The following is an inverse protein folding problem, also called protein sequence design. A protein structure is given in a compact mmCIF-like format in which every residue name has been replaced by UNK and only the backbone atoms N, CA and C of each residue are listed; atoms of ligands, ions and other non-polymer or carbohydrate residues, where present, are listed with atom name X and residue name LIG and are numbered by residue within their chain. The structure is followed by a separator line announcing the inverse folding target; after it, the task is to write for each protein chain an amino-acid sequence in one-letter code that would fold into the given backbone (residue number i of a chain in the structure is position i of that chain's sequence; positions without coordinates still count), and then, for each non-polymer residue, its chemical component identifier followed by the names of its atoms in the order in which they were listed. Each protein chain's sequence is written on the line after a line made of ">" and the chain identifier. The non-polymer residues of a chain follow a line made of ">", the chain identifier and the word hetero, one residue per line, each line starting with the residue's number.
data_IF_350001853953
#
_entry.id   IF_350001853953
#
_cell.length_a   1.000
_cell.length_b   1.000
_cell.length_c   1.000
_cell.angle_alpha   90.00
_cell.angle_beta   90.00
_cell.angle_gamma   90.00
#
_symmetry.space_group_name_H-M   'P 1'
#
loop_
_entity.id
_entity.type
_entity.pdbx_description
1 polymer ?
#
# COMPACT_ATOMS: atom_id res chain seq x y z
N UNK A 1 -11.38 -65.39 -32.91
CA UNK A 1 -12.59 -64.88 -32.04
C UNK A 1 -11.75 -64.61 -30.29
N UNK A 2 -12.08 -63.62 -30.28
CA UNK A 2 -11.00 -62.81 -28.63
C UNK A 2 -9.92 -63.11 -28.73
N UNK A 3 -9.10 -61.68 -27.99
CA UNK A 3 -9.31 -60.95 -27.67
C UNK A 3 -8.05 -60.50 -27.04
N UNK A 4 -7.53 -58.89 -27.11
CA UNK A 4 -6.74 -58.38 -26.37
C UNK A 4 -5.35 -58.45 -25.89
N UNK A 5 -4.37 -58.23 -25.15
CA UNK A 5 -4.28 -57.19 -25.79
C UNK A 5 -2.27 -56.76 -25.15
N UNK A 6 -1.48 -55.84 -26.89
CA UNK A 6 -0.05 -55.84 -26.35
C UNK A 6 -0.07 -54.79 -25.17
N UNK A 7 0.94 -54.61 -24.22
CA UNK A 7 1.24 -53.25 -23.42
C UNK A 7 3.11 -53.49 -23.38
N UNK A 8 3.36 -52.63 -24.53
CA UNK A 8 4.75 -52.19 -24.32
C UNK A 8 4.54 -50.56 -24.37
N UNK A 9 5.69 -49.46 -23.30
CA UNK A 9 5.69 -48.74 -23.71
C UNK A 9 6.24 -48.07 -22.29
N UNK A 10 7.51 -47.83 -22.11
CA UNK A 10 8.57 -46.73 -22.50
C UNK A 10 8.62 -45.43 -20.98
N UNK A 11 9.74 -46.12 -20.04
CA UNK A 11 9.83 -44.97 -19.10
C UNK A 11 10.13 -43.63 -19.33
N UNK A 12 9.67 -43.16 -19.91
CA UNK A 12 10.26 -41.45 -20.01
C UNK A 12 10.68 -41.05 -18.65
N UNK A 13 11.52 -40.48 -18.48
CA UNK A 13 12.15 -39.41 -17.34
C UNK A 13 11.17 -38.32 -17.42
N UNK A 14 10.13 -38.01 -16.39
CA UNK A 14 9.87 -36.29 -16.67
C UNK A 14 11.70 -35.68 -15.58
N UNK A 15 11.96 -35.46 -16.48
CA UNK A 15 13.03 -33.82 -16.03
C UNK A 15 12.53 -32.88 -16.02
N UNK A 16 11.60 -32.74 -15.51
CA UNK A 16 10.82 -31.45 -15.72
C UNK A 16 11.13 -30.70 -14.68
N UNK A 17 12.18 -29.02 -15.26
CA UNK A 17 12.54 -28.30 -14.34
C UNK A 17 11.70 -27.85 -13.49
N UNK A 18 11.94 -27.97 -12.18
CA UNK A 18 11.11 -26.86 -11.70
C UNK A 18 12.00 -25.46 -11.70
N UNK A 19 11.00 -24.54 -12.48
CA UNK A 19 11.50 -23.29 -12.52
C UNK A 19 10.99 -23.24 -11.33
N UNK A 20 11.92 -22.68 -10.55
CA UNK A 20 11.37 -22.23 -9.30
C UNK A 20 11.61 -20.87 -9.63
N UNK A 21 10.23 -20.36 -10.11
CA UNK A 21 10.10 -18.83 -10.06
C UNK A 21 10.32 -18.38 -8.46
N UNK A 22 11.28 -18.13 -8.04
CA UNK A 22 11.30 -17.34 -6.75
C UNK A 22 10.11 -16.44 -6.69
N UNK A 23 8.85 -16.38 -6.30
CA UNK A 23 8.24 -15.45 -6.12
C UNK A 23 8.77 -14.21 -5.12
N UNK A 24 9.43 -12.97 -5.91
CA UNK A 24 9.44 -12.08 -5.50
C UNK A 24 8.27 -11.43 -4.58
N UNK A 25 8.69 -11.34 -3.20
CA UNK A 25 7.87 -11.28 -1.91
C UNK A 25 7.60 -9.75 -2.59
N UNK A 26 5.97 -9.09 -2.53
CA UNK A 26 5.31 -7.68 -2.36
C UNK A 26 6.55 -6.39 -2.64
N UNK A 27 6.64 -5.76 -3.66
CA UNK A 27 7.33 -4.71 -3.64
C UNK A 27 6.61 -3.83 -3.28
N UNK A 28 6.06 -3.09 -1.86
CA UNK A 28 5.11 -2.09 -1.21
C UNK A 28 5.98 -0.80 -0.77
N UNK A 29 5.79 0.76 -1.76
CA UNK A 29 5.61 1.91 -1.68
C UNK A 29 4.94 2.67 -0.70
N UNK A 30 5.43 3.28 0.88
CA UNK A 30 4.47 3.83 1.35
C UNK A 30 5.10 5.92 1.27
N UNK A 31 4.50 6.24 0.79
CA UNK A 31 4.53 8.14 0.51
C UNK A 31 3.68 8.21 1.49
N UNK A 32 4.09 9.55 2.03
CA UNK A 32 3.26 10.27 3.15
C UNK A 32 3.91 11.87 3.71
N UNK A 33 2.96 12.56 4.20
CA UNK A 33 2.72 14.45 3.54
C UNK A 33 3.99 14.44 5.31
N UNK A 34 4.82 13.66 5.92
CA UNK A 34 5.30 14.02 6.99
C UNK A 34 7.04 13.67 7.00
N UNK A 35 8.19 14.36 7.98
CA UNK A 35 9.42 14.00 7.92
C UNK A 35 9.47 13.04 8.64
N UNK A 36 10.68 12.77 8.43
CA UNK A 36 11.43 11.92 9.62
C UNK A 36 11.48 12.40 11.19
N UNK A 37 10.94 13.47 11.38
CA UNK A 37 11.33 14.17 12.91
C UNK A 37 10.19 13.90 13.73
N UNK A 38 8.74 13.58 12.72
CA UNK A 38 7.54 13.26 13.39
C UNK A 38 7.35 12.06 13.96
N UNK A 39 7.50 12.26 15.31
CA UNK A 39 7.43 10.28 15.84
C UNK A 39 6.22 9.98 16.14
N UNK A 40 4.88 10.32 15.55
CA UNK A 40 3.79 9.85 15.05
C UNK A 40 4.53 8.67 13.49
N UNK A 41 4.63 8.92 13.07
CA UNK A 41 5.16 8.27 11.73
C UNK A 41 6.27 7.72 12.14
N UNK A 42 7.58 7.98 13.11
CA UNK A 42 8.00 6.77 13.17
C UNK A 42 7.54 5.56 13.91
N UNK A 43 5.77 5.77 14.68
CA UNK A 43 5.63 5.02 15.31
C UNK A 43 4.64 4.01 14.36
N UNK A 44 4.52 4.45 13.28
CA UNK A 44 3.75 4.10 11.97
C UNK A 44 4.78 3.48 11.46
N UNK A 45 6.28 3.58 11.03
CA UNK A 45 6.99 2.87 10.17
C UNK A 45 7.35 2.06 10.63
N UNK A 46 7.65 1.65 12.36
CA UNK A 46 7.98 0.58 13.03
C UNK A 46 6.77 -0.46 12.33
N UNK A 47 5.78 0.02 12.63
CA UNK A 47 4.82 -1.19 12.37
C UNK A 47 4.33 -1.72 11.19
N UNK A 48 4.51 -0.71 9.73
CA UNK A 48 4.76 -0.87 8.81
C UNK A 48 6.00 -1.79 8.70
N UNK A 49 6.94 -1.54 9.10
CA UNK A 49 7.99 -2.75 8.94
C UNK A 49 8.03 -3.58 9.81
N UNK A 50 7.56 -4.07 10.67
CA UNK A 50 6.98 -5.30 11.44
C UNK A 50 6.22 -5.93 10.58
N UNK A 51 5.40 -5.36 9.93
CA UNK A 51 4.17 -5.89 8.62
C UNK A 51 5.02 -6.44 7.51
N UNK A 52 5.95 -5.62 7.22
CA UNK A 52 6.08 -6.35 6.20
C UNK A 52 7.23 -7.54 6.52
N UNK A 53 7.77 -7.53 7.34
CA UNK A 53 8.10 -9.05 7.69
C UNK A 53 7.73 -10.01 7.70
N UNK A 54 6.63 -9.74 8.16
CA UNK A 54 5.47 -10.97 8.40
C UNK A 54 4.87 -11.59 6.75
N UNK A 55 4.84 -10.83 5.74
CA UNK A 55 3.87 -10.62 5.11
C UNK A 55 5.58 -11.14 3.71
N UNK A 56 6.45 -11.55 3.95
CA UNK A 56 7.83 -11.14 3.02
C UNK A 56 7.67 -10.11 2.04
N UNK A 57 7.08 -8.87 2.17
CA UNK A 57 7.35 -8.15 1.17
C UNK A 57 9.01 -7.40 1.58
N UNK A 58 9.45 -7.24 0.29
CA UNK A 58 10.15 -5.52 0.25
C UNK A 58 9.21 -4.42 0.25
N UNK A 59 9.27 -3.72 1.57
CA UNK A 59 9.28 -2.37 2.12
C UNK A 59 9.86 -1.15 1.84
N UNK A 60 9.40 -0.06 1.45
CA UNK A 60 9.75 1.27 1.04
C UNK A 60 9.04 2.45 1.74
N UNK A 61 9.35 2.76 3.23
CA UNK A 61 8.67 4.11 3.39
C UNK A 61 9.52 5.20 3.09
N UNK A 62 8.84 6.03 1.96
CA UNK A 62 9.27 7.48 1.43
C UNK A 62 9.01 8.61 2.75
N UNK A 63 9.59 9.51 3.71
CA UNK A 63 9.77 10.48 4.07
C UNK A 63 9.84 11.84 3.72
N UNK A 64 9.43 13.06 3.47
CA UNK A 64 8.97 14.65 2.98
C UNK A 64 10.44 15.05 3.66
N UNK A 65 11.46 16.00 3.43
CA UNK A 65 12.14 16.67 3.95
C UNK A 65 11.86 17.53 5.03
N UNK A 66 10.39 18.32 4.50
CA UNK A 66 9.76 19.11 4.98
C UNK A 66 8.32 19.05 5.46
N UNK A 67 8.40 18.59 6.79
CA UNK A 67 6.52 18.30 7.30
C UNK A 67 5.76 18.93 6.85
N UNK A 68 4.78 18.24 6.28
CA UNK A 68 3.33 18.73 5.62
C UNK A 68 3.58 18.98 4.33
N UNK A 69 4.31 18.38 3.43
CA UNK A 69 5.09 19.09 2.56
C UNK A 69 4.01 18.37 1.05
N UNK A 70 2.98 18.58 0.61
CA UNK A 70 2.16 17.54 -0.37
C UNK A 70 2.87 17.92 -1.60
N UNK A 71 3.73 18.60 -2.22
CA UNK A 71 4.48 18.86 -3.63
C UNK A 71 5.13 17.86 -3.28
N UNK A 72 6.12 17.93 -2.15
CA UNK A 72 6.95 16.84 -1.96
C UNK A 72 6.78 15.25 -1.99
N UNK A 73 5.65 14.93 -1.49
CA UNK A 73 4.62 13.72 -1.02
C UNK A 73 4.52 13.72 -2.56
N UNK A 74 4.07 14.16 -3.84
CA UNK A 74 3.33 13.98 -4.92
C UNK A 74 5.44 13.67 -5.89
N UNK A 75 5.93 14.55 -5.48
CA UNK A 75 6.84 14.14 -6.45
C UNK A 75 7.95 12.53 -5.84
N UNK A 76 7.63 12.39 -4.29
CA UNK A 76 7.93 11.12 -4.14
C UNK A 76 7.28 10.04 -4.65
N UNK A 77 6.06 10.04 -4.73
CA UNK A 77 4.84 9.48 -5.29
C UNK A 77 5.22 9.16 -6.52
N UNK A 78 5.75 10.06 -7.72
CA UNK A 78 6.14 10.11 -9.19
C UNK A 78 7.15 9.50 -9.41
N UNK A 79 8.40 9.23 -8.34
CA UNK A 79 9.74 8.93 -8.23
C UNK A 79 9.05 7.02 -8.01
N UNK A 80 8.76 7.10 -6.91
CA UNK A 80 8.01 5.44 -6.35
C UNK A 80 7.67 4.41 -7.71
N UNK A 81 6.63 5.30 -7.97
CA UNK A 81 5.35 5.01 -9.43
C UNK A 81 6.66 4.43 -10.55
N UNK A 82 7.51 5.02 -10.91
CA UNK A 82 8.34 4.81 -11.97
C UNK A 82 9.43 3.71 -11.75
N UNK A 83 9.07 2.75 -10.42
CA UNK A 83 10.35 1.68 -10.13
C UNK A 83 9.01 0.94 -10.30
N UNK A 84 7.67 0.74 -10.54
CA UNK A 84 6.09 0.43 -10.79
C UNK A 84 6.33 -0.96 -9.66
N UNK A 85 5.77 -0.27 -8.06
CA UNK A 85 5.58 -1.48 -7.41
C UNK A 85 4.47 -1.74 -7.45
N UNK A 86 4.28 -2.84 -6.30
CA UNK A 86 2.96 -3.81 -6.40
C UNK A 86 1.80 -2.83 -5.72
N UNK A 87 2.37 -2.49 -5.01
CA UNK A 87 1.74 -1.57 -4.46
C UNK A 87 1.90 0.25 -3.54
N UNK A 88 1.06 1.21 -3.78
CA UNK A 88 1.61 2.26 -3.23
C UNK A 88 0.58 2.67 -1.89
N UNK A 89 1.36 2.36 -0.68
CA UNK A 89 0.13 3.13 0.59
C UNK A 89 0.22 4.45 0.71
N UNK A 90 -0.42 5.07 0.69
CA UNK A 90 -0.19 6.76 1.21
C UNK A 90 -1.29 7.52 1.56
N UNK A 91 -0.79 8.63 2.31
CA UNK A 91 -1.66 9.66 2.61
C UNK A 91 -2.45 11.00 1.71
N UNK A 92 -3.49 11.13 1.86
CA UNK A 92 -4.51 11.94 1.46
C UNK A 92 -4.69 13.11 2.39
N UNK A 93 -3.96 14.31 1.99
CA UNK A 93 -4.29 15.50 2.75
C UNK A 93 -4.64 16.31 2.38
N UNK A 94 -4.97 16.38 1.42
CA UNK A 94 -5.32 17.73 -0.17
C UNK A 94 -6.56 16.82 -0.97
N UNK A 95 -7.44 17.18 -1.27
CA UNK A 95 -8.72 16.23 -2.10
C UNK A 95 -8.36 16.76 -3.14
N UNK A 96 -6.70 17.71 -3.79
CA UNK A 96 -6.88 17.81 -5.23
C UNK A 96 -5.26 17.32 -6.03
N UNK A 97 -4.47 17.24 -4.86
CA UNK A 97 -3.24 17.30 -5.47
C UNK A 97 -2.68 15.97 -5.60
N UNK A 98 -3.07 14.85 -4.77
CA UNK A 98 -2.88 13.35 -5.16
C UNK A 98 -3.65 12.96 -6.69
N UNK A 99 -4.95 13.30 -6.89
CA UNK A 99 -5.86 12.74 -7.99
C UNK A 99 -5.25 12.33 -9.21
N UNK A 100 -4.48 13.07 -9.70
CA UNK A 100 -3.56 12.29 -11.22
C UNK A 100 -2.35 11.79 -10.68
N UNK A 101 -1.66 11.33 -9.74
CA UNK A 101 -1.13 10.64 -9.44
C UNK A 101 -1.05 9.17 -8.95
N UNK A 102 -2.56 9.27 -8.03
CA UNK A 102 -3.18 8.28 -8.21
C UNK A 102 -3.91 7.35 -8.84
N UNK A 103 -4.49 8.32 -9.78
CA UNK A 103 -5.08 7.49 -11.23
C UNK A 103 -4.45 7.48 -12.35
N UNK A 104 -3.10 7.75 -12.53
CA UNK A 104 -2.24 7.26 -12.91
C UNK A 104 -1.57 5.78 -12.28
N UNK A 105 -1.17 5.51 -10.80
CA UNK A 105 -0.81 4.40 -10.55
C UNK A 105 -2.01 3.33 -10.61
N UNK A 106 -2.96 3.81 -10.49
CA UNK A 106 -4.27 2.60 -10.86
C UNK A 106 -4.45 2.18 -12.26
N UNK A 107 -4.15 3.26 -12.90
CA UNK A 107 -4.36 2.87 -14.34
C UNK A 107 -3.12 1.93 -14.83
N UNK A 108 -1.93 1.79 -14.17
CA UNK A 108 -0.70 1.05 -14.25
C UNK A 108 -0.80 -0.03 -13.37
N UNK A 109 -2.09 -0.41 -12.92
CA UNK A 109 -2.25 -1.44 -12.08
C UNK A 109 -1.48 -1.52 -10.80
N UNK A 110 -1.56 -0.56 -10.42
CA UNK A 110 -0.37 -0.50 -8.81
C UNK A 110 -1.73 -0.51 -7.63
N UNK A 111 -1.69 -1.47 -6.82
CA UNK A 111 -2.71 -1.31 -5.95
C UNK A 111 -2.75 0.12 -5.09
N UNK A 112 -3.38 1.09 -4.80
CA UNK A 112 -3.34 2.08 -4.03
C UNK A 112 -4.21 2.41 -2.91
N UNK A 113 -4.01 2.59 -1.62
CA UNK A 113 -4.57 2.15 -0.50
C UNK A 113 -4.30 3.56 0.76
N UNK A 114 -5.19 4.55 0.74
CA UNK A 114 -5.15 5.22 1.98
C UNK A 114 -4.69 5.08 2.99
N UNK A 115 -3.75 5.71 3.72
CA UNK A 115 -3.43 5.08 4.54
C UNK A 115 -3.89 6.79 5.68
N UNK A 116 -3.99 6.69 6.90
CA UNK A 116 -4.17 7.67 8.14
C UNK A 116 -5.08 8.71 7.88
N UNK A 117 -4.86 9.20 6.72
CA UNK A 117 -5.81 10.81 6.05
C UNK A 117 -6.17 9.96 4.41
N UNK A 118 -7.27 10.73 4.17
CA UNK A 118 -8.12 10.09 3.21
C UNK A 118 -8.78 11.59 2.32
N UNK A 119 -8.66 11.52 1.12
CA UNK A 119 -9.82 12.54 0.76
C UNK A 119 -11.10 13.31 1.37
N UNK A 120 -11.54 13.86 1.25
CA UNK A 120 -12.86 14.14 2.03
C UNK A 120 -14.25 13.67 1.78
N UNK A 121 -13.95 13.95 0.33
CA UNK A 121 -15.28 12.54 -0.65
C UNK A 121 -15.19 11.16 -0.61
N UNK A 122 -13.91 10.86 -0.20
CA UNK A 122 -13.47 9.36 -0.02
C UNK A 122 -13.29 8.84 -1.74
N UNK A 123 -14.17 7.68 -1.29
CA UNK A 123 -13.86 7.25 -2.99
C UNK A 123 -14.31 7.80 -4.30
N UNK A 124 -15.21 8.89 -4.33
CA UNK A 124 -15.79 9.85 -5.39
C UNK A 124 -14.72 10.81 -5.67
N UNK A 125 -14.19 11.09 -4.11
CA UNK A 125 -12.81 12.20 -5.14
C UNK A 125 -11.46 11.79 -5.23
N UNK A 126 -11.26 10.54 -5.25
CA UNK A 126 -10.16 10.09 -5.08
C UNK A 126 -9.76 8.13 -5.84
N UNK A 127 -9.15 7.78 -6.80
CA UNK A 127 -9.22 7.07 -7.34
C UNK A 127 -8.44 5.32 -6.53
N UNK A 128 -8.57 5.82 -5.01
CA UNK A 128 -7.14 4.94 -4.37
C UNK A 128 -8.58 3.77 -3.80
N UNK A 129 -8.37 2.34 -4.06
CA UNK A 129 -9.00 1.26 -3.50
C UNK A 129 -9.75 1.35 -2.45
N UNK A 130 -9.19 1.50 -1.17
CA UNK A 130 -9.35 1.58 0.08
C UNK A 130 -9.15 2.21 1.14
N UNK A 131 -9.27 2.47 2.33
CA UNK A 131 -9.08 3.25 3.39
C UNK A 131 -8.84 2.63 4.45
N UNK A 132 -7.64 3.24 4.84
CA UNK A 132 -6.99 2.70 6.54
C UNK A 132 -6.65 3.32 7.51
N UNK A 133 -7.92 3.92 8.31
CA UNK A 133 -7.36 4.97 9.25
C UNK A 133 -8.50 4.96 10.75
N UNK A 134 -8.48 5.83 11.17
CA UNK A 134 -9.49 6.11 12.13
C UNK A 134 -10.51 6.44 11.46
N UNK A 135 -11.99 6.88 12.06
CA UNK A 135 -13.31 7.06 12.06
C UNK A 135 -13.34 9.05 12.56
N UNK A 136 -12.49 9.64 11.97
CA UNK A 136 -12.41 11.08 12.26
C UNK A 136 -13.55 11.81 12.64
N UNK A 137 -14.84 11.38 12.28
CA UNK A 137 -15.79 12.14 13.01
C UNK A 137 -16.29 11.38 14.61
N UNK A 138 -16.37 10.23 14.71
CA UNK A 138 -16.28 9.36 16.05
C UNK A 138 -15.01 10.09 16.36
N UNK A 139 -14.21 10.22 16.41
CA UNK A 139 -12.75 10.04 17.09
C UNK A 139 -12.81 11.71 17.72
N UNK A 140 -13.14 12.84 16.65
CA UNK A 140 -13.38 13.95 17.30
C UNK A 140 -14.08 14.06 18.27
N UNK A 141 -15.16 13.57 17.85
CA UNK A 141 -16.72 13.68 18.85
C UNK A 141 -16.38 13.00 19.90
N UNK A 142 -15.64 11.83 20.33
CA UNK A 142 -15.00 10.96 22.01
C UNK A 142 -14.02 11.82 22.15
N UNK A 143 -13.03 12.75 21.59
CA UNK A 143 -12.40 13.69 22.32
C UNK A 143 -13.08 14.76 22.77
N UNK A 144 -13.75 15.53 21.82
CA UNK A 144 -14.66 16.53 22.39
C UNK A 144 -15.38 16.47 23.69
N UNK A 145 -16.29 14.99 23.84
CA UNK A 145 -17.11 14.28 24.70
C UNK A 145 -16.15 14.31 25.97
N UNK A 146 -15.21 13.85 26.08
CA UNK A 146 -14.49 13.96 27.26
C UNK A 146 -13.87 14.81 27.83
N UNK A 147 -13.08 16.00 27.07
CA UNK A 147 -12.69 17.16 27.34
C UNK A 147 -14.17 17.95 27.64
N UNK A 148 -15.36 17.91 27.60
CA UNK A 148 -16.60 18.73 27.90
C UNK A 148 -16.74 18.02 29.31
N UNK A 149 -17.03 17.20 29.56
CA UNK A 149 -16.60 17.12 31.19
C UNK A 149 -15.60 18.01 32.38
N UNK A 150 -14.41 18.27 31.26
CA UNK A 150 -13.77 19.71 32.35
C UNK A 150 -13.76 20.63 32.18
N UNK A 151 -14.83 21.24 30.90
CA UNK A 151 -15.15 22.92 30.85
C UNK A 151 -16.55 23.09 31.87
N UNK A 152 -16.26 24.56 32.59
CA UNK A 152 -17.68 24.83 33.69
C UNK A 152 -18.69 24.91 32.68
#
# INVERSE_FOLDING_TARGET
>A
MKKLTAMLLLGVALIGGQSAARADGLNIVFTHHSSASNTFWQAVKKGFDDACGKVEATCNMVFTQTEGSVEQQVANMRAALAAKPDALLTSIVDDHAFDDVIKEARDAGVLVIAVNVDDTEGATGNARQAFVGQGFKPAGYSLAKAISESFP
#
